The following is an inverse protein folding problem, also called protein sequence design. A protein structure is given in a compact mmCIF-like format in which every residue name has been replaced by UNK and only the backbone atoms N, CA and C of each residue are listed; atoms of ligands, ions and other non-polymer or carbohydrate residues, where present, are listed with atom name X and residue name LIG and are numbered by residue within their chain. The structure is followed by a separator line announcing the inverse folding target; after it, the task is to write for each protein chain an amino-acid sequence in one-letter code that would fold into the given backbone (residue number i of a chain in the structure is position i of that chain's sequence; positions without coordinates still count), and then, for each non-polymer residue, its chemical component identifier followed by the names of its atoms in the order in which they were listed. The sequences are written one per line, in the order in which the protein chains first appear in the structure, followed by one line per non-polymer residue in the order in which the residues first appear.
data_IF_354660915726
#
_entry.id   IF_354660915726
#
_cell.length_a   1.000
_cell.length_b   1.000
_cell.length_c   1.000
_cell.angle_alpha   90.00
_cell.angle_beta   90.00
_cell.angle_gamma   90.00
#
_symmetry.space_group_name_H-M   'P 1'
#
loop_
_entity.id
_entity.type
_entity.pdbx_description
1 polymer ?
#
# COMPACT_ATOMS: atom_id res chain seq x y z
N UNK A 1 11.12 17.37 -4.62
CA UNK A 1 11.37 16.02 -4.08
C UNK A 1 10.32 14.99 -4.72
N UNK A 2 10.63 13.85 -5.23
CA UNK A 2 10.42 13.05 -6.03
C UNK A 2 8.88 12.73 -5.71
N UNK A 3 7.36 12.06 -6.32
CA UNK A 3 6.59 12.11 -6.05
C UNK A 3 5.95 10.37 -6.28
N UNK A 4 5.31 9.91 -5.35
CA UNK A 4 5.19 8.10 -5.60
C UNK A 4 3.14 8.42 -5.16
N UNK A 5 2.86 7.09 -5.67
CA UNK A 5 1.42 6.99 -5.60
C UNK A 5 1.01 5.58 -5.63
N UNK A 6 0.41 4.67 -3.88
CA UNK A 6 0.78 3.76 -4.01
C UNK A 6 -0.92 3.23 -3.27
N UNK A 7 -1.01 2.17 -2.97
CA UNK A 7 -2.56 1.72 -2.30
C UNK A 7 -2.01 1.13 -1.43
N UNK A 8 -3.06 0.69 -0.65
CA UNK A 8 -3.54 0.22 0.59
C UNK A 8 -4.92 -0.80 0.15
N UNK A 9 -4.46 -2.15 0.19
CA UNK A 9 -5.31 -3.15 -0.43
C UNK A 9 -6.35 -3.67 0.47
N UNK A 10 -7.50 -3.29 1.23
CA UNK A 10 -8.35 -4.39 2.28
C UNK A 10 -9.07 -4.92 1.96
N UNK A 11 -9.27 -6.46 2.17
CA UNK A 11 -10.28 -6.95 1.99
C UNK A 11 -11.74 -6.74 2.44
N UNK A 12 -12.58 -7.76 2.34
CA UNK A 12 -13.89 -7.28 2.92
C UNK A 12 -14.02 -7.75 4.17
N UNK A 13 -12.84 -8.16 4.14
CA UNK A 13 -12.68 -9.14 5.98
C UNK A 13 -12.18 -8.66 6.64
N UNK A 14 -10.68 -7.41 5.98
CA UNK A 14 -10.13 -6.85 6.79
C UNK A 14 -8.77 -7.16 6.62
N UNK A 15 -8.29 -7.93 5.97
CA UNK A 15 -7.19 -8.41 5.41
C UNK A 15 -6.27 -6.98 4.50
N UNK A 16 -4.76 -6.86 4.94
CA UNK A 16 -4.48 -5.97 4.41
C UNK A 16 -3.28 -6.62 3.15
N UNK A 17 -3.25 -6.66 2.38
CA UNK A 17 -1.90 -6.57 0.85
C UNK A 17 -1.23 -6.06 0.94
N UNK A 18 -0.12 -6.68 1.30
CA UNK A 18 1.21 -6.23 1.51
C UNK A 18 2.45 -7.42 0.79
N UNK A 19 3.35 -6.55 0.26
CA UNK A 19 4.16 -7.22 -0.56
C UNK A 19 5.79 -7.63 -0.31
N UNK A 20 6.57 -8.39 -0.05
CA UNK A 20 7.75 -8.97 0.04
C UNK A 20 8.57 -8.08 -1.13
N UNK A 21 9.56 -6.74 -1.32
CA UNK A 21 10.82 -6.36 -2.24
C UNK A 21 11.38 -7.43 -2.79
N UNK A 22 12.07 -7.32 -3.79
CA UNK A 22 12.73 -8.58 -3.97
C UNK A 22 14.20 -8.01 -3.60
N UNK A 23 14.83 -9.20 -3.61
CA UNK A 23 16.37 -8.46 -2.30
C UNK A 23 16.01 -7.69 -0.90
N UNK A 24 14.93 -7.67 -0.47
CA UNK A 24 14.40 -6.39 0.41
C UNK A 24 15.19 -5.46 0.15
N UNK A 25 15.08 -4.60 -1.31
CA UNK A 25 15.36 -3.48 -1.84
C UNK A 25 14.97 -2.12 -0.61
N UNK A 26 16.17 -1.47 -0.26
CA UNK A 26 16.25 -0.52 0.22
C UNK A 26 15.79 -0.56 2.03
N UNK A 27 15.74 -1.91 2.52
CA UNK A 27 15.50 -2.59 3.59
C UNK A 27 14.01 -2.77 3.75
N UNK A 28 13.37 -2.61 2.90
CA UNK A 28 12.02 -2.82 3.24
C UNK A 28 11.96 -4.55 2.88
N UNK A 29 11.07 -5.09 4.30
CA UNK A 29 10.32 -6.61 4.08
C UNK A 29 9.13 -6.69 3.77
N UNK A 30 8.56 -6.06 4.27
CA UNK A 30 6.90 -5.67 4.08
C UNK A 30 6.71 -4.95 4.03
N UNK A 31 6.05 -4.24 3.07
CA UNK A 31 5.42 -2.65 2.74
C UNK A 31 4.27 -3.29 1.22
N UNK A 32 3.65 -1.61 1.39
CA UNK A 32 2.94 -1.23 0.88
C UNK A 32 3.05 -1.11 -0.99
N UNK A 33 2.54 -1.12 -2.31
CA UNK A 33 2.77 -1.17 -3.59
C UNK A 33 2.85 0.54 -3.46
N UNK A 34 4.02 1.35 -4.34
CA UNK A 34 4.06 2.43 -4.86
C UNK A 34 4.84 2.25 -5.76
N UNK A 35 4.67 3.64 -6.33
CA UNK A 35 5.28 4.17 -7.38
C UNK A 35 5.26 5.10 -7.82
N UNK A 36 6.36 5.46 -8.97
CA UNK A 36 6.31 7.11 -9.76
C UNK A 36 5.44 6.91 -11.22
N UNK A 37 4.65 8.59 -10.89
CA UNK A 37 3.81 8.52 -11.86
C UNK A 37 4.23 8.64 -13.88
N UNK A 38 3.84 7.81 -14.51
CA UNK A 38 4.89 7.83 -15.98
C UNK A 38 4.32 9.54 -16.51
N UNK A 39 4.61 9.73 -17.69
CA UNK A 39 4.11 10.99 -18.33
C UNK A 39 2.54 11.26 -18.06
N UNK A 40 1.91 12.68 -17.84
CA UNK A 40 0.74 12.79 -17.99
C UNK A 40 -0.10 11.41 -17.29
N UNK A 41 0.54 11.02 -16.21
CA UNK A 41 -0.72 10.14 -15.35
C UNK A 41 -1.04 10.30 -14.57
N UNK A 42 -2.41 10.47 -13.93
CA UNK A 42 -3.20 11.12 -12.61
C UNK A 42 -2.54 10.34 -11.60
N UNK A 43 -2.29 10.75 -10.44
CA UNK A 43 -2.10 9.71 -9.18
C UNK A 43 -2.77 8.36 -9.03
N UNK A 44 -4.01 8.87 -9.14
CA UNK A 44 -5.13 7.60 -9.10
C UNK A 44 -4.65 6.37 -9.61
N UNK A 45 -4.49 6.34 -11.56
CA UNK A 45 -3.84 5.82 -12.12
C UNK A 45 -2.85 5.00 -11.68
N UNK A 46 -1.57 5.80 -11.35
CA UNK A 46 -0.28 5.56 -11.08
C UNK A 46 -0.45 5.10 -9.88
N UNK A 47 -1.23 4.93 -8.71
CA UNK A 47 -1.73 4.05 -7.47
C UNK A 47 -2.34 2.61 -8.15
N UNK A 48 -2.94 2.60 -8.94
CA UNK A 48 -4.07 1.27 -9.13
C UNK A 48 -2.57 0.89 -10.61
N UNK A 49 -2.46 0.96 -10.86
CA UNK A 49 -1.14 0.28 -12.00
C UNK A 49 0.37 -0.20 -11.19
N UNK A 50 0.29 0.80 -10.09
CA UNK A 50 1.86 0.03 -9.49
C UNK A 50 1.31 -1.42 -8.39
N UNK A 51 -0.05 -1.03 -7.80
CA UNK A 51 -0.73 -2.33 -7.20
C UNK A 51 -0.97 -3.25 -7.53
N UNK A 52 -1.53 -3.24 -9.70
CA UNK A 52 -1.30 -4.46 -10.45
C UNK A 52 -0.05 -5.16 -10.39
N UNK A 53 0.64 -4.23 -10.89
CA UNK A 53 2.16 -4.38 -11.42
C UNK A 53 3.50 -5.42 -10.44
N UNK A 54 3.18 -4.41 -8.84
CA UNK A 54 3.35 -5.11 -7.66
C UNK A 54 2.75 -6.16 -6.94
N UNK A 55 1.75 -6.21 -6.74
CA UNK A 55 0.62 -7.66 -6.16
C UNK A 55 0.16 -7.97 -7.01
N UNK A 56 -0.34 -8.17 -8.60
CA UNK A 56 -1.14 -9.07 -9.30
C UNK A 56 -2.79 -8.33 -8.69
N UNK A 57 -2.98 -7.75 -8.00
CA UNK A 57 -4.04 -7.07 -7.75
C UNK A 57 -4.52 -6.00 -8.28
N UNK A 58 -5.60 -6.46 -9.03
CA UNK A 58 -6.33 -5.66 -9.35
C UNK A 58 -7.71 -4.84 -8.43
N UNK A 59 -7.66 -3.62 -8.02
CA UNK A 59 -8.28 -2.99 -7.05
C UNK A 59 -8.94 -1.44 -7.53
N UNK A 60 -9.79 -1.04 -7.08
CA UNK A 60 -10.71 -0.07 -6.67
C UNK A 60 -10.37 1.06 -5.98
N UNK A 61 -10.79 2.20 -6.39
CA UNK A 61 -10.56 3.28 -5.20
C UNK A 61 -11.58 3.49 -4.62
N UNK A 62 -11.49 3.75 -3.06
CA UNK A 62 -12.21 3.47 -2.08
C UNK A 62 -12.17 5.28 -1.78
N UNK A 63 -10.82 5.49 -1.70
CA UNK A 63 -10.57 7.42 -1.07
C UNK A 63 -9.25 7.19 -0.64
N UNK A 64 -8.78 7.99 -0.68
CA UNK A 64 -7.64 8.92 -0.50
C UNK A 64 -7.32 8.95 1.22
N UNK A 65 -6.40 8.69 1.54
CA UNK A 65 -5.65 8.05 2.52
C UNK A 65 -5.34 9.84 3.07
N UNK A 66 -5.50 10.14 3.90
CA UNK A 66 -5.23 11.67 4.35
C UNK A 66 -3.84 12.06 4.54
N UNK A 67 -2.90 13.14 4.16
CA UNK A 67 -1.67 12.80 4.50
C UNK A 67 -0.56 13.04 3.57
N UNK A 68 0.46 13.22 3.61
CA UNK A 68 1.81 12.86 2.52
C UNK A 68 2.79 12.55 3.37
N UNK A 69 3.57 11.82 2.44
CA UNK A 69 4.43 10.75 3.68
C UNK A 69 6.03 10.99 2.92
N UNK A 70 6.66 11.54 4.02
CA UNK A 70 8.06 12.49 3.43
C UNK A 70 8.99 11.05 3.69
N UNK A 71 10.42 10.70 2.61
CA UNK A 71 11.24 9.71 3.19
C UNK A 71 12.29 10.85 2.35
N UNK A 72 13.56 10.37 2.67
CA UNK A 72 14.68 11.63 2.31
C UNK A 72 14.85 11.97 0.95
N UNK A 73 13.88 11.09 -0.28
CA UNK A 73 14.11 11.80 -1.52
C UNK A 73 12.41 11.82 -1.74
N UNK A 74 11.37 11.33 -1.10
CA UNK A 74 10.55 10.74 -1.89
C UNK A 74 9.10 11.66 -0.68
N UNK A 75 8.29 11.92 -1.52
CA UNK A 75 7.14 12.50 -1.09
C UNK A 75 5.53 11.03 -1.85
N UNK A 76 5.22 10.28 -0.64
CA UNK A 76 4.37 9.55 -1.09
C UNK A 76 2.85 10.03 -0.40
N UNK A 77 1.59 9.44 -1.26
CA UNK A 77 0.34 9.51 -1.06
C UNK A 77 -0.04 8.34 -1.54
N UNK A 78 -1.11 7.70 -0.85
CA UNK A 78 -2.00 6.38 -0.92
C UNK A 78 -3.06 6.88 -0.68
N UNK A 79 -3.71 5.60 -1.74
CA UNK A 79 -5.19 5.26 -1.92
C UNK A 79 -5.97 4.05 -1.12
N UNK A 80 -7.18 4.29 -0.40
CA UNK A 80 -7.05 2.67 0.48
C UNK A 80 -8.31 2.20 -0.90
N UNK A 81 -8.10 0.90 -1.17
CA UNK A 81 -8.03 0.29 -2.02
C UNK A 81 -9.14 -1.33 -1.88
N UNK A 82 -10.18 -1.07 -2.60
CA UNK A 82 -10.78 -2.84 -2.54
C UNK A 82 -10.65 -3.66 -3.68
N UNK A 83 -10.31 -4.87 -3.42
CA UNK A 83 -9.57 -5.85 -4.26
C UNK A 83 -10.85 -6.27 -5.41
N UNK A 84 -10.57 -6.07 -6.78
CA UNK A 84 -11.89 -6.54 -7.69
C UNK A 84 -11.17 -8.43 -8.24
N UNK A 85 -10.00 -8.31 -8.08
CA UNK A 85 -9.55 -9.25 -8.69
C UNK A 85 -7.71 -9.39 -8.12
N UNK A 86 -7.23 -11.09 -7.57
CA UNK A 86 -6.43 -11.17 -7.50
C UNK A 86 -5.67 -12.27 -8.22
N UNK A 87 -4.82 -11.74 -9.10
CA UNK A 87 -4.38 -12.47 -9.93
C UNK A 87 -2.68 -13.23 -9.57
N UNK A 88 -2.52 -12.91 -8.63
CA UNK A 88 -1.02 -13.66 -8.14
C UNK A 88 -0.32 -13.18 -9.38
N UNK A 89 0.13 -12.67 -10.03
CA UNK A 89 0.92 -12.33 -11.07
C UNK A 89 1.60 -10.77 -10.80
N UNK A 90 2.96 -10.78 -10.01
CA UNK A 90 3.39 -9.46 -9.67
C UNK A 90 4.34 -9.59 -11.09
N UNK A 91 5.29 -8.59 -11.46
CA UNK A 91 6.51 -8.50 -11.71
C UNK A 91 7.90 -8.60 -10.76
N UNK A 92 8.73 -8.60 -11.67
CA UNK A 92 10.16 -9.34 -10.93
C UNK A 92 10.76 -8.18 -9.60
N UNK A 93 10.01 -6.97 -9.05
CA UNK A 93 10.32 -6.71 -8.09
C UNK A 93 9.43 -7.00 -6.72
N UNK A 94 9.02 -7.76 -6.99
CA UNK A 94 8.04 -8.52 -5.75
C UNK A 94 8.76 -9.74 -5.89
N UNK A 95 8.99 -10.14 -4.82
CA UNK A 95 9.16 -12.10 -3.88
C UNK A 95 8.05 -12.46 -3.84
N UNK A 96 7.08 -11.63 -3.05
CA UNK A 96 6.43 -12.60 -2.11
C UNK A 96 5.16 -11.45 -2.15
N UNK A 97 3.98 -11.79 -2.04
CA UNK A 97 2.54 -11.22 -1.23
C UNK A 97 2.07 -11.80 -0.34
N UNK A 98 1.10 -11.15 0.58
CA UNK A 98 0.84 -11.16 2.23
C UNK A 98 -0.63 -10.83 1.68
N UNK A 99 -1.70 -11.65 2.42
CA UNK A 99 -2.72 -10.82 2.91
C UNK A 99 -2.78 -10.78 4.78
N UNK A 100 -2.90 -10.28 5.14
CA UNK A 100 -2.52 -10.26 7.29
C UNK A 100 -3.47 -9.17 7.44
N UNK A 101 -3.72 -9.78 8.76
CA UNK A 101 -4.34 -8.92 9.50
C UNK A 101 -3.69 -8.09 9.99
N UNK A 102 -4.68 -6.98 10.51
CA UNK A 102 -3.97 -5.76 10.92
C UNK A 102 -2.93 -5.47 11.92
N UNK A 103 -2.83 -6.52 13.01
CA UNK A 103 -1.71 -7.02 13.93
C UNK A 103 -0.87 -7.40 13.12
N UNK A 104 -1.02 -8.46 12.55
CA UNK A 104 -0.22 -9.38 11.47
C UNK A 104 0.97 -8.12 10.94
N UNK A 105 -0.36 -7.04 9.93
CA UNK A 105 0.27 -6.28 9.20
C UNK A 105 1.55 -4.96 9.93
N UNK A 106 0.85 -4.92 11.46
CA UNK A 106 2.19 -3.91 11.69
C UNK A 106 2.89 -5.11 12.20
N UNK A 107 3.31 -5.92 12.63
CA UNK A 107 4.14 -6.79 13.00
C UNK A 107 5.41 -7.11 11.59
N UNK A 108 4.76 -6.94 10.56
CA UNK A 108 5.61 -7.44 9.32
C UNK A 108 6.34 -6.05 8.89
N UNK A 109 5.65 -4.82 9.13
CA UNK A 109 6.18 -3.52 8.76
C UNK A 109 7.48 -3.17 9.77
N UNK A 110 7.19 -3.61 11.01
CA UNK A 110 8.03 -3.41 11.57
C UNK A 110 9.74 -4.03 11.43
N UNK A 111 9.85 -5.09 10.52
CA UNK A 111 10.90 -5.59 10.13
C UNK A 111 11.93 -4.73 9.32
N UNK A 112 10.65 -3.76 8.37
CA UNK A 112 12.02 -3.24 7.92
C UNK A 112 13.10 -2.39 8.61
N UNK A 113 13.78 -2.20 7.94
CA UNK A 113 14.92 -2.37 8.57
C UNK A 113 15.43 -0.94 8.64
N UNK A 114 15.07 0.52 7.79
CA UNK A 114 14.87 2.04 7.93
C UNK A 114 14.14 2.71 8.36
N UNK A 115 14.28 2.93 9.75
CA UNK A 115 13.12 3.93 10.50
C UNK A 115 12.60 4.69 9.65
N UNK A 116 13.41 5.42 9.08
CA UNK A 116 11.72 6.58 7.99
C UNK A 116 10.95 5.51 7.31
N UNK A 117 11.33 4.80 6.54
CA UNK A 117 10.25 4.01 5.94
C UNK A 117 9.38 3.58 6.78
N UNK A 118 10.16 2.46 7.52
CA UNK A 118 9.09 1.85 8.83
C UNK A 118 7.91 2.85 9.60
N UNK A 119 8.38 3.95 9.90
CA UNK A 119 7.62 4.84 10.05
C UNK A 119 6.51 5.31 9.34
N UNK A 120 6.84 5.44 8.04
CA UNK A 120 6.07 5.98 6.87
C UNK A 120 4.95 4.90 6.64
N UNK A 121 5.62 2.99 6.92
CA UNK A 121 4.19 2.86 6.77
C UNK A 121 3.24 2.44 7.26
N UNK A 122 4.11 2.19 8.70
CA UNK A 122 3.18 2.27 10.20
C UNK A 122 2.21 3.31 10.23
N UNK A 123 2.66 4.70 9.87
CA UNK A 123 1.53 5.89 9.51
C UNK A 123 0.65 5.64 8.55
N UNK A 124 0.93 5.41 7.41
CA UNK A 124 -0.12 4.55 6.71
C UNK A 124 -0.89 3.57 6.94
N UNK A 125 -0.69 2.67 7.64
CA UNK A 125 -1.30 1.54 7.71
C UNK A 125 -2.54 1.89 8.99
N UNK A 126 -2.07 2.91 9.81
CA UNK A 126 -2.91 3.28 10.61
C UNK A 126 -4.13 4.21 10.22
N UNK A 127 -3.56 5.36 9.32
CA UNK A 127 -4.80 5.94 8.76
C UNK A 127 -5.60 5.31 7.68
N UNK A 128 -4.98 4.43 6.91
CA UNK A 128 -5.77 3.46 6.13
C UNK A 128 -6.75 2.16 6.79
N UNK A 129 -6.54 2.04 8.04
CA UNK A 129 -7.80 1.17 8.63
C UNK A 129 -8.39 2.35 9.16
N UNK A 130 -8.36 3.51 10.02
CA UNK A 130 -9.15 4.50 10.16
C UNK A 130 -9.97 5.09 8.97
N UNK A 131 -9.97 5.26 7.73
CA UNK A 131 -10.72 5.27 6.67
C UNK A 131 -11.38 4.20 6.65
N UNK A 132 -10.55 2.87 6.46
CA UNK A 132 -11.61 1.58 6.30
C UNK A 132 -12.66 1.54 7.15
N UNK A 133 -12.41 1.47 8.58
CA UNK A 133 -13.52 1.62 9.20
C UNK A 133 -14.66 2.59 9.80
N UNK A 134 -14.05 3.57 9.06
CA UNK A 134 -14.77 4.77 8.73
C UNK A 134 -16.10 4.65 7.62
N UNK A 135 -15.50 4.59 6.51
CA UNK A 135 -16.43 3.95 5.61
C UNK A 135 -17.49 2.54 5.59
N UNK A 136 -16.82 1.55 6.48
CA UNK A 136 -17.70 0.47 7.00
C UNK A 136 -18.38 0.29 8.23
N UNK A 137 -18.11 1.42 9.01
CA UNK A 137 -18.67 2.17 10.07
C UNK A 137 -20.08 2.53 9.62
N UNK A 138 -20.12 3.22 8.71
CA UNK A 138 -21.38 4.03 8.23
C UNK A 138 -21.97 2.96 7.96
N UNK A 139 -21.93 1.48 7.14
CA UNK A 139 -22.97 0.66 6.84
C UNK A 139 -23.63 0.18 7.66
N UNK A 140 -22.91 0.30 8.98
CA UNK A 140 -23.43 -0.52 10.20
C UNK A 140 -24.76 0.09 11.13
N UNK A 141 -24.35 1.48 10.60
CA UNK A 141 -25.51 2.40 11.53
C UNK A 141 -26.50 2.34 10.24
#
# INVERSE_FOLDING_TARGET
MKKAYGGVVVSPTGQILLREPAGHYKGDVWTFAKGRPEADEAPERTALREVLEETGCRAEILGRIPGSFETSRTVSEYFLMAPLENTARFDGETQAIRWATPDEARRLILLNERPKRRRRDLRVLKRALALFQSLHGSLRA
#
